data_IF_554576979474
#
_entry.id   IF_554576979474
#
_cell.length_a   1.000
_cell.length_b   1.000
_cell.length_c   1.000
_cell.angle_alpha   90.00
_cell.angle_beta   90.00
_cell.angle_gamma   90.00
#
_symmetry.space_group_name_H-M   'P 1'
#
loop_
_entity.id
_entity.type
_entity.pdbx_description
1 polymer ?
#
# COMPACT_ATOMS: atom_id res chain seq x y z
N UNK A 1 8.16 -53.43 -37.20
CA UNK A 1 8.12 -52.30 -37.88
C UNK A 1 6.70 -51.93 -36.96
N UNK A 2 6.46 -51.58 -35.85
CA UNK A 2 6.11 -50.00 -35.64
C UNK A 2 5.25 -49.42 -36.38
N UNK A 3 4.29 -48.40 -36.10
CA UNK A 3 3.74 -47.98 -34.96
C UNK A 3 2.62 -47.18 -35.47
N UNK A 4 1.24 -47.71 -34.34
CA UNK A 4 0.17 -46.81 -34.55
C UNK A 4 0.89 -45.35 -33.69
N UNK A 5 -0.07 -44.43 -34.08
CA UNK A 5 -0.52 -43.00 -33.43
C UNK A 5 -0.58 -41.78 -33.98
N UNK A 6 -0.85 -41.28 -34.99
CA UNK A 6 -1.26 -40.08 -35.53
C UNK A 6 -2.32 -39.41 -34.61
N UNK A 7 -2.25 -38.43 -33.88
CA UNK A 7 -2.78 -37.54 -33.29
C UNK A 7 -2.52 -36.06 -34.00
N UNK A 8 -3.59 -36.06 -34.49
CA UNK A 8 -3.59 -34.70 -35.22
C UNK A 8 -4.65 -33.82 -35.39
N UNK A 9 -5.70 -33.15 -34.58
CA UNK A 9 -6.13 -32.29 -34.54
C UNK A 9 -6.14 -31.56 -33.50
N UNK A 10 -5.15 -30.72 -33.61
CA UNK A 10 -5.03 -29.43 -32.24
C UNK A 10 -5.93 -28.19 -32.56
N UNK A 11 -7.36 -28.32 -31.93
CA UNK A 11 -8.32 -27.76 -32.08
C UNK A 11 -8.31 -26.38 -31.63
N UNK A 12 -8.42 -25.31 -32.88
CA UNK A 12 -8.52 -23.83 -32.69
C UNK A 12 -9.38 -23.37 -31.81
N UNK A 13 -8.84 -22.85 -30.76
CA UNK A 13 -9.64 -22.36 -30.11
C UNK A 13 -10.20 -20.90 -30.15
N UNK A 14 -11.01 -20.58 -30.92
CA UNK A 14 -11.32 -19.35 -30.83
C UNK A 14 -11.79 -18.30 -30.13
N UNK A 15 -11.42 -17.52 -29.62
CA UNK A 15 -12.26 -16.60 -28.79
C UNK A 15 -14.03 -16.50 -29.01
N UNK A 16 -14.71 -17.01 -28.01
CA UNK A 16 -16.30 -17.00 -28.03
C UNK A 16 -16.50 -16.38 -26.43
N UNK A 17 -16.83 -14.97 -26.36
CA UNK A 17 -17.54 -14.17 -25.28
C UNK A 17 -19.00 -14.05 -25.56
N UNK A 18 -19.18 -15.38 -24.82
CA UNK A 18 -20.58 -15.52 -24.33
C UNK A 18 -21.13 -14.50 -23.00
N UNK A 19 -21.40 -13.86 -23.14
CA UNK A 19 -22.58 -12.79 -22.45
C UNK A 19 -23.98 -13.10 -21.84
N UNK A 20 -23.25 -13.94 -20.84
CA UNK A 20 -25.07 -14.38 -19.90
C UNK A 20 -25.01 -13.24 -18.38
N UNK A 21 -26.18 -12.62 -19.36
CA UNK A 21 -26.58 -12.00 -18.02
C UNK A 21 -27.78 -12.54 -17.49
N UNK A 22 -27.88 -12.50 -15.81
CA UNK A 22 -28.60 -13.40 -15.05
C UNK A 22 -28.58 -12.87 -13.87
N UNK A 23 -28.97 -11.49 -13.03
CA UNK A 23 -28.75 -11.58 -11.44
C UNK A 23 -27.94 -12.29 -10.55
N UNK A 24 -27.18 -11.90 -10.27
CA UNK A 24 -26.10 -11.59 -8.84
C UNK A 24 -26.42 -10.62 -8.19
N UNK A 25 -27.29 -10.36 -6.76
CA UNK A 25 -26.74 -9.09 -5.85
C UNK A 25 -25.58 -9.00 -5.80
N UNK A 26 -24.92 -8.42 -6.04
CA UNK A 26 -23.66 -7.73 -4.91
C UNK A 26 -22.94 -8.07 -3.94
N UNK A 27 -22.44 -9.33 -4.02
CA UNK A 27 -21.95 -10.24 -3.02
C UNK A 27 -19.85 -10.26 -3.11
N UNK A 28 -19.85 -9.40 -3.13
CA UNK A 28 -18.28 -10.05 -2.70
C UNK A 28 -17.59 -10.82 -2.13
N UNK A 29 -16.39 -11.46 -2.20
CA UNK A 29 -15.91 -12.88 -1.50
C UNK A 29 -16.65 -12.61 -0.17
N UNK A 30 -17.26 -13.75 0.68
CA UNK A 30 -17.76 -14.04 1.20
C UNK A 30 -16.50 -14.90 2.36
N UNK A 31 -15.26 -14.55 1.76
CA UNK A 31 -14.42 -15.52 2.04
C UNK A 31 -13.44 -15.10 3.28
N UNK A 32 -13.00 -15.12 4.59
CA UNK A 32 -12.19 -14.38 5.53
C UNK A 32 -10.95 -14.03 5.03
N UNK A 33 -10.27 -15.23 4.12
CA UNK A 33 -8.71 -14.92 3.34
C UNK A 33 -8.59 -13.92 2.25
N UNK A 34 -10.16 -14.21 1.69
CA UNK A 34 -10.08 -13.33 0.35
C UNK A 34 -10.14 -11.78 0.84
N UNK A 35 -10.86 -11.81 1.98
CA UNK A 35 -10.99 -10.34 2.76
C UNK A 35 -8.89 -9.87 2.64
N UNK A 36 -8.71 -10.74 3.73
CA UNK A 36 -7.62 -10.43 4.59
C UNK A 36 -6.55 -10.30 3.17
N UNK A 37 -6.50 -11.04 2.33
CA UNK A 37 -5.54 -10.90 0.85
C UNK A 37 -5.97 -9.80 0.18
N UNK A 38 -7.05 -8.61 0.43
CA UNK A 38 -7.08 -7.92 -0.34
C UNK A 38 -6.86 -7.10 0.53
N UNK A 39 -6.95 -6.68 1.85
CA UNK A 39 -6.83 -6.11 2.90
C UNK A 39 -5.13 -5.67 2.92
N UNK A 40 -4.33 -6.48 2.30
CA UNK A 40 -2.66 -6.73 2.33
C UNK A 40 -2.21 -6.38 0.88
N UNK A 41 -3.42 -6.31 0.06
CA UNK A 41 -2.64 -5.65 -1.14
C UNK A 41 -3.31 -4.46 -1.43
N UNK A 42 -3.82 -3.93 -0.47
CA UNK A 42 -4.38 -2.63 -0.50
C UNK A 42 -3.44 -2.11 0.17
N UNK A 43 -2.46 -2.23 0.62
CA UNK A 43 -1.31 -1.93 1.69
C UNK A 43 0.00 -1.42 0.24
N UNK A 44 0.20 -2.52 -0.19
CA UNK A 44 1.67 -3.05 -1.33
C UNK A 44 1.29 -3.79 -2.20
N UNK A 45 1.36 -4.22 -3.44
CA UNK A 45 1.53 -5.58 -4.22
C UNK A 45 2.43 -6.28 -3.89
N UNK A 46 2.37 -7.58 -3.45
CA UNK A 46 3.12 -9.00 -2.68
C UNK A 46 3.22 -9.83 -3.64
N UNK A 47 3.98 -10.20 -3.29
CA UNK A 47 4.06 -11.76 -4.29
C UNK A 47 3.16 -13.39 -3.14
N UNK A 48 2.75 -14.04 -3.46
CA UNK A 48 1.86 -15.32 -3.47
C UNK A 48 2.39 -15.72 -2.00
N UNK A 49 3.95 -16.12 -2.10
CA UNK A 49 4.64 -16.27 -0.81
C UNK A 49 4.80 -15.73 0.17
N UNK A 50 5.02 -13.82 0.10
CA UNK A 50 4.80 -12.78 0.91
C UNK A 50 3.57 -13.23 1.77
N UNK A 51 2.19 -13.39 0.53
CA UNK A 51 0.92 -13.37 1.64
C UNK A 51 0.87 -14.45 2.28
N UNK A 52 1.22 -15.74 1.83
CA UNK A 52 1.55 -17.21 2.81
C UNK A 52 1.91 -16.64 4.07
N UNK A 53 3.06 -15.90 4.05
CA UNK A 53 3.91 -15.93 5.16
C UNK A 53 3.11 -14.99 6.54
N UNK A 54 2.37 -14.15 5.61
CA UNK A 54 1.88 -12.71 6.57
C UNK A 54 0.72 -13.48 6.94
N UNK A 55 -0.05 -14.63 6.56
CA UNK A 55 -1.43 -15.06 6.84
C UNK A 55 -1.16 -16.22 7.75
N UNK A 56 -0.16 -17.04 7.48
CA UNK A 56 0.21 -17.90 8.17
C UNK A 56 -0.29 -19.61 7.76
N UNK A 57 -0.15 -19.52 5.98
CA UNK A 57 -0.90 -20.57 5.45
C UNK A 57 0.06 -20.69 4.25
N UNK A 58 -0.29 -21.98 3.88
CA UNK A 58 0.57 -22.80 2.84
C UNK A 58 0.58 -21.82 1.26
N UNK A 59 0.97 -21.49 1.02
CA UNK A 59 1.39 -20.34 -0.54
C UNK A 59 0.54 -21.52 -1.60
N UNK A 60 0.87 -22.55 -1.74
CA UNK A 60 -0.25 -23.23 -2.95
C UNK A 60 -1.82 -22.66 -2.11
N UNK A 61 -2.21 -22.74 -1.48
CA UNK A 61 -3.60 -22.23 -0.71
C UNK A 61 -3.65 -20.84 -1.22
N UNK A 62 -2.74 -20.23 -0.44
CA UNK A 62 -3.00 -19.15 -1.43
C UNK A 62 -3.45 -18.43 -2.70
N UNK A 63 -2.48 -19.07 -3.33
CA UNK A 63 -2.31 -19.18 -5.03
C UNK A 63 -3.78 -19.40 -5.47
N UNK A 64 -4.29 -20.61 -4.89
CA UNK A 64 -5.18 -21.02 -5.63
C UNK A 64 -6.27 -20.28 -5.37
N UNK A 65 -6.82 -19.27 -4.54
CA UNK A 65 -7.48 -17.87 -3.99
C UNK A 65 -7.10 -17.13 -5.30
N UNK A 66 -6.03 -16.03 -5.34
CA UNK A 66 -5.56 -15.13 -6.04
C UNK A 66 -6.00 -15.66 -7.49
N UNK A 67 -5.50 -16.78 -7.97
CA UNK A 67 -5.72 -17.40 -9.08
C UNK A 67 -7.65 -17.20 -9.66
N UNK A 68 -8.18 -17.81 -8.86
CA UNK A 68 -9.92 -17.66 -8.58
C UNK A 68 -10.52 -16.34 -8.67
N UNK A 69 -9.76 -15.70 -8.13
CA UNK A 69 -10.69 -14.09 -7.96
C UNK A 69 -9.69 -13.35 -9.24
N UNK A 70 -8.84 -13.94 -9.48
CA UNK A 70 -8.22 -13.07 -10.82
C UNK A 70 -8.68 -13.26 -11.98
N UNK A 71 -9.65 -14.57 -12.27
CA UNK A 71 -10.70 -14.61 -13.26
C UNK A 71 -11.75 -13.87 -13.23
N UNK A 72 -12.57 -13.22 -12.00
CA UNK A 72 -13.18 -12.12 -11.72
C UNK A 72 -13.00 -10.87 -11.34
N UNK A 73 -11.76 -10.41 -11.87
CA UNK A 73 -11.40 -8.93 -12.10
C UNK A 73 -11.22 -8.61 -10.99
N UNK A 74 -10.88 -9.10 -9.34
CA UNK A 74 -10.75 -8.81 -8.28
C UNK A 74 -9.13 -8.42 -8.15
N UNK A 75 -7.94 -9.38 -8.67
CA UNK A 75 -6.57 -9.40 -8.61
C UNK A 75 -6.30 -9.77 -10.02
N UNK A 76 -4.96 -8.39 -9.96
CA UNK A 76 -4.07 -9.36 -11.25
C UNK A 76 -2.96 -9.71 -10.77
N UNK A 77 -2.19 -9.60 -11.99
CA UNK A 77 -0.75 -10.84 -12.08
C UNK A 77 0.14 -9.94 -12.50
N UNK A 78 1.21 -8.83 -12.15
CA UNK A 78 1.83 -7.99 -12.85
C UNK A 78 3.26 -8.31 -12.35
N UNK A 79 4.58 -7.99 -12.94
CA UNK A 79 5.35 -8.40 -12.95
C UNK A 79 6.08 -9.63 -11.93
N UNK A 80 5.39 -10.17 -11.46
CA UNK A 80 5.49 -11.34 -10.11
C UNK A 80 5.09 -11.40 -8.94
N UNK A 81 4.01 -10.30 -9.36
CA UNK A 81 2.95 -9.72 -7.96
C UNK A 81 1.67 -9.79 -8.35
N UNK A 82 0.79 -9.92 -6.81
CA UNK A 82 -0.07 -9.90 -6.78
C UNK A 82 -0.71 -7.77 -6.48
N UNK A 83 -1.48 -7.89 -7.83
CA UNK A 83 -2.04 -6.36 -7.52
C UNK A 83 -3.98 -6.31 -7.35
N UNK A 84 -4.56 -5.31 -6.71
CA UNK A 84 -5.48 -5.20 -6.58
C UNK A 84 -5.93 -4.40 -7.94
N UNK A 85 -7.22 -4.88 -8.41
CA UNK A 85 -8.53 -3.83 -9.61
C UNK A 85 -8.33 -2.68 -9.18
N UNK A 86 -9.25 -2.34 -10.15
CA UNK A 86 -10.03 -0.87 -9.79
C UNK A 86 -11.78 -1.50 -8.27
N UNK A 87 -12.21 -2.74 -8.70
CA UNK A 87 -13.04 -3.21 -8.32
C UNK A 87 -12.47 -4.03 -6.98
N UNK A 88 -11.03 -4.57 -6.96
CA UNK A 88 -10.56 -4.95 -6.11
C UNK A 88 -10.45 -3.48 -4.45
N UNK A 89 -9.51 -2.74 -5.26
CA UNK A 89 -9.63 -1.66 -4.44
C UNK A 89 -10.98 -1.10 -3.74
N UNK A 90 -11.71 -1.12 -4.21
CA UNK A 90 -13.21 -0.61 -4.01
C UNK A 90 -13.73 -1.51 -2.47
N UNK A 91 -13.38 -2.91 -3.14
CA UNK A 91 -14.04 -4.19 -1.91
C UNK A 91 -13.10 -4.30 -0.80
N UNK A 92 -11.55 -3.73 -0.85
CA UNK A 92 -10.59 -3.59 0.21
C UNK A 92 -11.23 -2.59 1.02
N UNK A 93 -11.25 -1.26 0.58
CA UNK A 93 -11.88 -0.11 1.04
C UNK A 93 -13.21 -0.27 1.84
N UNK A 94 -14.40 -1.08 1.19
CA UNK A 94 -15.52 -1.31 1.79
C UNK A 94 -15.24 -2.17 3.24
N UNK A 95 -13.80 -2.79 3.30
CA UNK A 95 -13.34 -4.22 4.16
C UNK A 95 -13.28 -2.98 5.55
N UNK A 96 -12.25 -2.34 5.46
CA UNK A 96 -11.54 -1.56 6.36
C UNK A 96 -12.98 -0.58 6.88
N UNK A 97 -13.33 -0.12 6.33
CA UNK A 97 -14.56 1.04 6.60
C UNK A 97 -15.61 0.01 7.64
N UNK A 98 -15.85 -0.92 7.24
CA UNK A 98 -16.83 -2.00 7.62
C UNK A 98 -16.03 -2.55 9.38
N UNK A 99 -15.16 -2.82 9.85
CA UNK A 99 -14.10 -2.92 10.11
C UNK A 99 -13.79 -2.12 11.48
N UNK A 100 -13.51 -1.07 10.66
CA UNK A 100 -13.33 0.66 11.35
C UNK A 100 -14.62 1.23 12.33
N UNK A 101 -15.47 1.09 11.74
CA UNK A 101 -17.11 0.87 12.10
C UNK A 101 -17.89 -0.22 13.61
N UNK A 102 -17.12 -1.41 13.33
CA UNK A 102 -17.16 -2.12 13.89
C UNK A 102 -16.72 -1.77 15.60
N UNK A 103 -15.36 -1.16 15.15
CA UNK A 103 -14.77 -0.99 16.35
C UNK A 103 -14.80 0.28 16.78
N UNK A 104 -15.42 1.41 16.54
CA UNK A 104 -16.08 2.78 16.62
C UNK A 104 -16.88 2.06 17.37
N UNK A 105 -17.88 1.94 17.29
CA UNK A 105 -19.42 1.16 17.64
C UNK A 105 -18.58 0.33 19.08
N UNK A 106 -17.54 -0.23 19.21
CA UNK A 106 -17.36 -1.22 20.24
C UNK A 106 -17.14 0.12 21.41
N UNK A 107 -16.18 1.08 21.15
CA UNK A 107 -15.44 2.21 21.62
C UNK A 107 -16.53 2.83 22.58
N UNK A 108 -17.64 3.44 21.65
CA UNK A 108 -18.65 4.04 21.94
C UNK A 108 -19.43 3.51 23.05
N UNK A 109 -19.86 2.21 22.76
CA UNK A 109 -20.44 1.16 23.67
C UNK A 109 -19.55 1.48 25.20
N UNK A 110 -18.65 1.17 25.16
CA UNK A 110 -17.75 1.20 26.32
C UNK A 110 -17.74 2.40 26.96
N UNK A 111 -17.58 3.85 26.18
CA UNK A 111 -17.53 5.08 26.64
C UNK A 111 -19.31 5.05 27.45
N UNK A 112 -20.17 4.85 27.04
CA UNK A 112 -22.01 4.84 27.16
C UNK A 112 -21.59 3.74 28.48
N UNK A 113 -20.94 3.14 28.61
CA UNK A 113 -20.91 2.09 29.41
C UNK A 113 -20.33 2.88 31.15
N UNK A 114 -19.38 3.45 30.71
CA UNK A 114 -18.22 4.02 31.97
C UNK A 114 -19.10 5.34 32.08
N UNK A 115 -19.54 6.00 31.53
CA UNK A 115 -20.97 7.25 31.73
C UNK A 115 -22.08 6.53 32.64
N UNK A 116 -22.24 5.31 32.51
CA UNK A 116 -23.23 4.76 33.23
C UNK A 116 -23.05 4.05 34.35
N UNK A 117 -21.85 3.71 34.70
CA UNK A 117 -21.49 3.25 35.68
C UNK A 117 -21.09 4.47 36.71
N UNK A 118 -20.84 5.71 36.17
CA UNK A 118 -20.70 6.66 37.41
C UNK A 118 -22.47 6.22 37.99
N UNK A 119 -22.52 5.75 38.88
CA UNK A 119 -23.52 5.96 39.50
C UNK A 119 -23.32 7.14 40.83
N UNK A 120 -22.54 7.92 40.65
CA UNK A 120 -22.41 9.46 41.28
C UNK A 120 -23.63 9.24 42.79
N UNK A 121 -23.12 8.57 43.74
CA UNK A 121 -23.83 8.62 45.21
C UNK A 121 -24.04 10.22 45.63
N UNK A 122 -24.82 11.16 45.47
CA UNK A 122 -24.88 12.25 45.40
C UNK A 122 -24.58 12.69 46.48
N UNK A 123 -23.26 13.70 46.65
CA UNK A 123 -22.97 14.41 47.67
C UNK A 123 -24.00 15.54 47.43
N UNK A 124 -24.68 15.33 48.09
CA UNK A 124 -25.62 16.78 48.70
C UNK A 124 -24.91 18.06 49.55
N UNK A 125 -24.42 18.94 48.54
CA UNK A 125 -23.89 19.91 49.48
C UNK A 125 -25.24 21.43 49.83
N UNK A 126 -25.67 21.27 50.64
CA UNK A 126 -26.47 22.55 51.10
C UNK A 126 -25.53 23.77 51.02
N UNK A 127 -25.83 25.06 49.71
CA UNK A 127 -26.01 26.16 50.41
C UNK A 127 -26.67 27.11 49.58
N UNK A 128 -27.91 27.79 50.21
CA UNK A 128 -28.98 28.58 49.14
C UNK A 128 -28.89 29.58 48.88
N UNK A 129 -29.84 29.45 47.99
CA UNK A 129 -30.12 30.97 47.18
C UNK A 129 -29.08 31.69 46.21
N UNK A 130 -29.47 31.94 44.78
CA UNK A 130 -30.92 32.38 44.48
C UNK A 130 -30.78 32.35 42.45
N UNK A 131 -32.20 32.35 41.89
CA UNK A 131 -32.40 32.85 40.61
C UNK A 131 -31.92 32.07 39.28
N UNK A 132 -32.57 32.32 38.18
CA UNK A 132 -32.50 31.53 37.31
C UNK A 132 -31.93 31.09 35.58
N UNK A 133 -32.00 29.09 35.71
CA UNK A 133 -31.07 29.16 34.72
C UNK A 133 -30.59 29.74 33.38
N UNK A 134 -29.16 29.96 33.42
CA UNK A 134 -28.94 30.13 32.04
C UNK A 134 -28.15 28.76 31.43
N UNK A 135 -28.61 28.34 30.88
CA UNK A 135 -27.93 27.12 29.83
C UNK A 135 -26.41 27.49 29.52
N UNK A 136 -25.49 27.23 29.98
CA UNK A 136 -23.43 27.35 29.77
C UNK A 136 -23.35 26.66 31.12
N UNK A 137 -23.39 25.24 30.96
CA UNK A 137 -22.72 24.47 31.83
C UNK A 137 -21.20 24.64 31.35
N UNK A 138 -20.78 25.64 32.50
CA UNK A 138 -19.10 26.31 32.10
C UNK A 138 -18.26 24.61 32.03
N UNK A 139 -17.36 24.31 31.30
CA UNK A 139 -16.11 23.31 31.45
C UNK A 139 -15.41 23.63 32.64
N UNK A 140 -15.93 22.80 33.67
CA UNK A 140 -14.58 22.54 34.69
C UNK A 140 -13.43 23.07 34.62
N UNK A 141 -13.05 24.48 35.46
CA UNK A 141 -11.66 24.74 35.51
C UNK A 141 -10.51 23.95 35.47
N UNK A 142 -10.30 22.77 35.92
CA UNK A 142 -9.97 21.71 36.01
C UNK A 142 -8.95 20.79 34.51
N UNK A 143 -10.20 21.41 33.82
CA UNK A 143 -9.68 20.73 32.08
C UNK A 143 -8.91 22.04 31.78
N UNK A 144 -9.03 23.10 32.02
CA UNK A 144 -8.03 24.12 31.32
C UNK A 144 -6.76 24.25 31.73
N UNK A 145 -6.33 23.50 32.79
CA UNK A 145 -5.13 22.75 33.49
C UNK A 145 -4.34 22.04 32.57
N UNK A 146 -5.18 21.39 32.04
CA UNK A 146 -4.62 20.27 30.79
C UNK A 146 -4.76 20.62 29.56
N UNK A 147 -5.57 21.95 29.11
CA UNK A 147 -5.35 22.25 27.71
C UNK A 147 -4.37 23.00 27.83
N UNK A 148 -3.05 22.94 28.07
CA UNK A 148 -2.15 23.62 28.08
C UNK A 148 -1.32 23.42 26.65
N UNK A 149 -0.99 24.36 25.95
CA UNK A 149 -0.08 23.90 25.21
C UNK A 149 -1.07 23.48 23.43
N UNK A 150 -2.01 24.36 22.92
CA UNK A 150 -2.18 24.12 21.25
C UNK A 150 -0.83 24.27 20.96
N UNK A 151 0.21 23.63 20.74
CA UNK A 151 1.41 23.70 20.50
C UNK A 151 0.47 23.38 18.51
N UNK A 152 0.71 24.52 17.47
CA UNK A 152 0.72 23.91 15.89
C UNK A 152 1.98 22.96 15.85
N UNK A 153 1.91 21.73 16.61
CA UNK A 153 3.18 21.15 15.59
C UNK A 153 2.39 20.91 14.50
N UNK A 154 2.72 21.43 13.20
CA UNK A 154 2.47 21.59 11.77
C UNK A 154 3.28 20.03 11.85
N UNK A 155 2.03 18.76 11.91
CA UNK A 155 2.44 17.84 11.16
C UNK A 155 3.29 18.00 9.77
N UNK A 156 4.49 18.25 9.56
CA UNK A 156 5.34 18.30 8.24
C UNK A 156 4.29 16.88 7.72
N UNK A 157 3.43 17.14 7.24
CA UNK A 157 2.78 16.36 5.53
C UNK A 157 3.81 16.24 4.92
N UNK A 158 4.39 14.93 5.05
CA UNK A 158 5.65 14.88 4.12
C UNK A 158 5.48 15.14 3.08
N UNK A 159 6.57 15.84 2.31
CA UNK A 159 6.19 16.65 0.55
C UNK A 159 5.26 15.90 -0.23
N UNK A 160 4.61 15.80 -1.00
CA UNK A 160 3.90 15.36 -2.18
C UNK A 160 4.80 14.34 -2.52
N UNK A 161 4.77 13.28 -3.02
CA UNK A 161 5.91 12.51 -3.97
C UNK A 161 6.49 13.01 -4.99
N UNK A 162 6.21 13.74 -5.68
CA UNK A 162 6.76 14.60 -6.52
C UNK A 162 7.63 15.72 -6.37
N UNK A 163 7.04 16.48 -5.60
CA UNK A 163 7.95 17.42 -5.04
C UNK A 163 8.91 16.98 -4.30
N UNK A 164 8.78 15.74 -3.74
CA UNK A 164 10.17 15.00 -2.32
C UNK A 164 11.30 14.71 -3.98
N UNK A 165 10.46 13.69 -4.76
CA UNK A 165 11.46 13.43 -5.88
C UNK A 165 12.24 14.90 -6.88
N UNK A 166 11.33 15.94 -7.23
CA UNK A 166 12.04 16.79 -7.58
C UNK A 166 13.38 17.75 -6.33
N UNK A 167 12.83 17.39 -5.11
CA UNK A 167 14.17 17.79 -4.59
C UNK A 167 14.96 17.05 -4.59
N UNK A 168 15.09 16.02 -4.38
CA UNK A 168 16.23 14.97 -4.77
C UNK A 168 16.76 15.09 -5.69
N UNK A 169 15.86 15.05 -7.09
CA UNK A 169 16.82 15.85 -8.64
C UNK A 169 17.19 16.98 -8.83
N UNK A 170 16.67 18.15 -7.46
CA UNK A 170 17.66 19.16 -7.20
C UNK A 170 18.66 19.33 -6.95
N UNK A 171 19.13 18.55 -5.99
CA UNK A 171 20.50 18.36 -5.40
C UNK A 171 21.40 17.69 -5.79
N UNK A 172 21.09 16.82 -6.54
CA UNK A 172 21.79 16.04 -7.68
C UNK A 172 22.27 16.50 -9.01
N UNK A 173 24.01 16.61 -8.97
CA UNK A 173 24.43 16.80 -10.53
C UNK A 173 24.47 15.55 -11.73
N UNK A 174 22.77 15.46 -12.30
CA UNK A 174 22.68 14.19 -13.37
C UNK A 174 21.83 14.71 -14.65
N UNK A 175 22.28 14.36 -15.59
CA UNK A 175 22.27 15.16 -16.78
C UNK A 175 20.48 14.45 -17.12
N UNK A 176 20.04 14.85 -18.10
CA UNK A 176 18.67 14.61 -18.51
C UNK A 176 18.29 13.36 -18.65
N UNK A 177 19.14 12.92 -19.52
CA UNK A 177 18.93 11.13 -19.71
C UNK A 177 19.18 10.42 -18.16
N UNK A 178 19.87 10.63 -17.19
CA UNK A 178 20.26 9.94 -15.72
C UNK A 178 19.00 10.38 -15.41
N UNK A 179 18.28 11.86 -15.39
CA UNK A 179 17.13 11.90 -14.62
C UNK A 179 15.97 11.12 -14.87
N UNK A 180 15.56 10.96 -16.33
CA UNK A 180 14.34 9.76 -16.53
C UNK A 180 14.78 8.62 -15.48
N UNK A 181 15.93 7.81 -15.72
CA UNK A 181 16.21 6.55 -14.98
C UNK A 181 15.92 7.00 -14.01
N UNK A 182 16.59 7.72 -13.11
CA UNK A 182 16.53 7.98 -11.48
C UNK A 182 15.32 8.26 -11.22
N UNK A 183 14.51 9.12 -11.81
CA UNK A 183 12.90 9.57 -11.43
C UNK A 183 12.19 8.32 -11.88
N UNK A 184 12.44 7.59 -12.39
CA UNK A 184 11.39 6.02 -12.32
C UNK A 184 12.07 5.35 -11.60
N UNK A 185 13.31 5.40 -11.27
CA UNK A 185 13.65 4.45 -10.02
C UNK A 185 13.07 4.35 -9.20
N UNK A 186 13.05 6.16 -8.25
CA UNK A 186 12.81 6.77 -7.24
C UNK A 186 11.31 6.67 -7.26
N UNK A 187 10.30 6.97 -7.84
CA UNK A 187 8.86 6.14 -8.10
C UNK A 187 8.76 5.07 -7.99
N UNK A 188 9.57 3.97 -8.29
CA UNK A 188 9.25 2.57 -8.16
C UNK A 188 9.88 2.60 -6.60
N UNK A 189 10.93 3.34 -5.54
CA UNK A 189 11.47 2.89 -4.18
C UNK A 189 10.32 3.32 -3.71
N UNK A 190 9.74 4.51 -3.76
CA UNK A 190 8.36 5.47 -3.12
C UNK A 190 7.13 4.25 -3.45
N UNK A 191 7.16 3.63 -4.40
CA UNK A 191 5.40 3.12 -4.56
C UNK A 191 5.68 1.95 -4.01
N UNK A 192 6.95 0.61 -4.53
CA UNK A 192 7.16 -0.66 -3.53
C UNK A 192 7.90 -0.78 -2.76
N UNK A 193 8.83 0.08 -2.37
CA UNK A 193 9.75 -0.13 -1.25
C UNK A 193 10.76 -1.00 -1.67
N UNK A 194 10.78 -1.61 -2.94
CA UNK A 194 12.23 -1.83 -3.17
C UNK A 194 12.85 -1.24 -4.32
N UNK A 195 14.42 -1.46 -3.39
CA UNK A 195 15.46 -0.55 -3.66
C UNK A 195 15.79 -0.87 -5.07
N UNK A 196 15.87 -1.92 -6.13
CA UNK A 196 15.90 -2.53 -7.37
C UNK A 196 15.03 -2.81 -7.87
N UNK A 197 15.81 -3.09 -9.23
CA UNK A 197 14.97 -3.24 -10.23
C UNK A 197 15.69 -4.38 -11.20
N UNK A 198 15.30 -4.86 -12.13
CA UNK A 198 16.06 -5.84 -13.01
C UNK A 198 16.21 -4.84 -13.97
N UNK A 199 17.10 -4.96 -15.08
CA UNK A 199 17.61 -4.32 -16.28
C UNK A 199 16.11 -4.65 -17.71
N UNK A 200 15.98 -5.88 -17.77
CA UNK A 200 15.25 -5.93 -18.52
C UNK A 200 13.78 -5.23 -18.24
N UNK A 201 13.17 -5.40 -17.11
CA UNK A 201 12.38 -4.54 -16.45
C UNK A 201 12.38 -3.30 -16.80
N UNK A 202 13.45 -2.88 -16.54
CA UNK A 202 13.89 -0.90 -17.09
C UNK A 202 13.62 -0.96 -18.26
N UNK A 203 13.86 -2.06 -19.65
CA UNK A 203 14.14 -1.84 -20.87
C UNK A 203 12.34 -1.93 -21.48
N UNK A 204 11.97 -2.35 -20.78
CA UNK A 204 10.58 -2.74 -20.97
C UNK A 204 9.62 -1.29 -20.46
N UNK A 205 10.02 -0.48 -19.16
CA UNK A 205 9.01 0.33 -18.56
C UNK A 205 9.47 1.45 -19.00
N UNK A 206 10.92 2.24 -19.79
CA UNK A 206 11.11 2.79 -20.16
C UNK A 206 11.18 2.85 -21.78
N UNK A 207 10.95 1.73 -23.02
CA UNK A 207 11.10 1.42 -23.82
C UNK A 207 12.15 1.77 -24.27
N UNK A 208 13.71 1.29 -23.54
CA UNK A 208 14.54 2.05 -24.25
C UNK A 208 15.68 0.97 -24.15
N UNK A 209 16.16 1.63 -25.13
CA UNK A 209 17.43 0.82 -26.16
C UNK A 209 18.92 -0.11 -25.06
N UNK A 210 19.04 -1.17 -24.70
CA UNK A 210 19.72 -2.17 -23.74
C UNK A 210 21.08 -1.30 -23.85
N UNK A 211 21.08 -1.03 -25.03
CA UNK A 211 23.37 -0.50 -25.04
C UNK A 211 23.37 1.22 -24.71
N UNK A 212 22.11 1.52 -25.03
CA UNK A 212 21.84 3.14 -24.75
C UNK A 212 21.81 3.25 -22.57
N UNK A 213 20.86 2.13 -22.11
CA UNK A 213 20.10 1.68 -20.82
C UNK A 213 21.61 1.39 -20.09
N UNK A 214 22.27 0.67 -20.61
CA UNK A 214 23.94 0.55 -19.81
C UNK A 214 25.16 1.23 -19.62
N UNK A 215 24.71 2.35 -20.62
CA UNK A 215 25.56 3.00 -20.87
C UNK A 215 25.31 4.58 -19.48
N UNK A 216 23.68 4.75 -19.58
CA UNK A 216 23.55 5.38 -18.72
C UNK A 216 23.59 5.12 -17.42
N UNK A 217 23.09 4.09 -17.13
CA UNK A 217 23.30 3.25 -15.51
C UNK A 217 25.36 2.98 -15.28
N UNK A 218 25.67 3.01 -16.08
CA UNK A 218 27.34 3.06 -15.90
C UNK A 218 27.50 4.46 -15.58
N UNK A 219 26.85 5.79 -15.99
CA UNK A 219 27.28 6.93 -15.42
C UNK A 219 27.01 7.22 -14.18
N UNK A 220 26.00 6.57 -13.82
CA UNK A 220 24.99 7.31 -12.54
C UNK A 220 25.74 5.98 -11.36
N UNK A 221 26.16 4.68 -11.74
CA UNK A 221 27.25 3.62 -11.21
C UNK A 221 28.60 4.25 -10.69
N UNK A 222 29.23 5.36 -11.95
CA UNK A 222 30.09 6.39 -11.17
C UNK A 222 30.24 7.12 -10.04
N UNK A 223 29.01 8.02 -10.61
CA UNK A 223 28.75 8.94 -9.78
C UNK A 223 28.25 8.64 -8.70
N UNK A 224 28.21 7.28 -7.73
CA UNK A 224 27.94 6.33 -6.86
C UNK A 224 25.96 6.68 -6.41
N UNK A 225 25.63 6.57 -7.36
CA UNK A 225 24.01 6.96 -7.60
C UNK A 225 23.39 5.58 -7.27
N UNK A 226 23.82 4.81 -7.69
CA UNK A 226 23.31 3.22 -8.28
C UNK A 226 24.39 2.32 -8.10
N UNK A 227 24.22 1.24 -8.15
CA UNK A 227 24.64 -0.37 -8.28
C UNK A 227 24.04 -0.87 -9.25
N UNK A 228 24.85 -1.58 -10.08
CA UNK A 228 24.56 -2.85 -10.73
C UNK A 228 25.26 -3.70 -10.36
N UNK A 229 24.28 -4.93 -10.16
CA UNK A 229 24.96 -6.73 -9.93
C UNK A 229 24.71 -7.75 -10.86
N UNK A 230 25.26 -8.45 -10.94
CA UNK A 230 24.96 -9.13 -11.91
C UNK A 230 24.98 -10.91 -11.47
N UNK A 231 23.49 -11.16 -11.23
CA UNK A 231 23.25 -12.37 -11.12
C UNK A 231 23.08 -13.26 -11.75
N UNK A 232 23.70 -14.16 -11.62
CA UNK A 232 23.64 -15.95 -12.60
C UNK A 232 22.23 -16.28 -13.07
N UNK A 233 21.64 -16.41 -12.08
CA UNK A 233 20.36 -16.64 -12.28
C UNK A 233 19.18 -15.99 -13.53
N UNK A 234 19.29 -14.91 -12.94
CA UNK A 234 18.27 -13.71 -12.89
C UNK A 234 18.48 -12.43 -13.95
N UNK A 235 19.55 -12.33 -13.90
CA UNK A 235 20.59 -11.13 -15.27
C UNK A 235 20.68 -10.15 -14.23
N UNK A 236 21.12 -8.63 -14.84
CA UNK A 236 21.64 -7.55 -14.44
C UNK A 236 20.20 -7.00 -13.30
N UNK A 237 21.04 -7.18 -12.02
CA UNK A 237 20.22 -5.73 -11.12
C UNK A 237 20.65 -4.55 -10.93
N UNK A 238 19.47 -3.73 -10.90
CA UNK A 238 20.04 -1.99 -10.94
C UNK A 238 19.14 -1.94 -9.86
N UNK A 239 20.25 -1.09 -8.52
CA UNK A 239 19.55 -0.49 -7.66
C UNK A 239 20.19 0.82 -7.07
N UNK A 240 19.51 1.39 -5.92
CA UNK A 240 19.84 2.66 -5.64
C UNK A 240 20.53 2.37 -4.48
N UNK A 241 21.62 3.38 -4.45
CA UNK A 241 23.15 3.31 -3.52
C UNK A 241 22.85 3.97 -2.10
N UNK A 242 22.81 3.01 -1.00
CA UNK A 242 22.93 2.92 0.32
C UNK A 242 22.87 4.87 0.67
N UNK A 243 23.68 5.55 0.26
CA UNK A 243 23.59 6.77 0.03
C UNK A 243 22.07 7.88 -0.33
N UNK A 244 21.79 7.23 -1.09
CA UNK A 244 20.89 7.87 -2.39
C UNK A 244 19.55 7.37 -1.10
N UNK A 245 19.46 6.55 -0.89
CA UNK A 245 18.30 5.70 0.13
C UNK A 245 17.76 6.34 1.65
N UNK A 246 18.99 6.24 1.99
CA UNK A 246 19.16 7.74 3.24
C UNK A 246 18.81 8.73 3.16
N UNK A 247 19.26 9.37 2.31
CA UNK A 247 18.89 10.81 1.76
C UNK A 247 17.61 10.77 1.39
N UNK A 248 17.01 9.70 0.41
CA UNK A 248 15.29 9.40 0.04
C UNK A 248 14.56 9.87 1.40
N UNK A 249 14.91 8.73 2.37
CA UNK A 249 14.11 8.64 3.64
C UNK A 249 14.20 9.92 4.58
N UNK A 250 15.32 11.05 4.33
CA UNK A 250 15.37 12.18 5.16
C UNK A 250 14.24 13.22 4.53
N UNK A 251 14.72 13.33 3.22
CA UNK A 251 13.80 14.01 2.58
C UNK A 251 12.24 13.79 2.38
N UNK A 252 12.23 12.54 1.70
CA UNK A 252 10.48 12.23 2.16
C UNK A 252 9.96 11.75 3.24
N UNK A 253 10.64 11.50 4.18
CA UNK A 253 10.17 10.88 5.55
C UNK A 253 10.44 11.52 6.59
N UNK A 254 10.25 12.65 6.84
CA UNK A 254 10.95 13.12 8.09
C UNK A 254 10.58 12.23 9.63
N UNK A 255 11.55 11.19 9.55
CA UNK A 255 11.62 10.47 10.58
C UNK A 255 10.30 10.93 11.89
N UNK A 256 9.28 10.38 12.08
CA UNK A 256 8.31 10.39 13.63
C UNK A 256 9.42 9.63 14.90
N UNK A 257 10.21 10.04 14.88
CA UNK A 257 11.05 9.59 16.25
C UNK A 257 10.08 9.31 17.40
N UNK A 258 9.55 8.45 17.04
CA UNK A 258 8.94 7.40 18.48
C UNK A 258 10.06 6.04 18.76
#
# INVERSE_FOLDING_TARGET
MSSQYGWSDRASWHEEVAETSGQERRQGPRSRIVEAIAVLLLARPMRAAEIAQVLGKPTRYVSSYLSYWRTRGLFEYENGFWTLTEKGEEFARSILEREMNSRVAQYAALARQILEQEQVSSTINNNTSTGPRLLSGRIQPFIAAYTGKTGKKRRKQGLPRSACIQAILADLEIDEEERAILEHMLNHYLQWGTSYTYLDQLEHDLEADRVWLLTVLRRLQTKGIMYIYNDRRLGIRVGLSKRLKEFVIATCQPSSQV
#
